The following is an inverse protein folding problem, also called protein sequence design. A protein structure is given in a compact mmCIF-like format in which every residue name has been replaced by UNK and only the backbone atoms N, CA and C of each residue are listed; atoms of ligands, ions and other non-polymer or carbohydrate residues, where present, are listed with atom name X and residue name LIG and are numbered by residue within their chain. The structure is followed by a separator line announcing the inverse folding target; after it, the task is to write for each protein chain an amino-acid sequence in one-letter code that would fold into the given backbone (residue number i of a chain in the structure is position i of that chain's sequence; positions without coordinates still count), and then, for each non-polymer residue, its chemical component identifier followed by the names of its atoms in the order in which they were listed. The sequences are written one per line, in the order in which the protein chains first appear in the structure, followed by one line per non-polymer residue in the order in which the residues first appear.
data_IF_717263464899
#
_entry.id   IF_717263464899
#
_cell.length_a   1.000
_cell.length_b   1.000
_cell.length_c   1.000
_cell.angle_alpha   90.00
_cell.angle_beta   90.00
_cell.angle_gamma   90.00
#
_symmetry.space_group_name_H-M   'P 1'
#
loop_
_entity.id
_entity.type
_entity.pdbx_description
1 polymer ?
#
# COMPACT_ATOMS: atom_id res chain seq x y z
N UNK A 1 -11.77 2.31 28.95
CA UNK A 1 -11.04 1.60 27.95
C UNK A 1 -11.99 0.17 27.69
N UNK A 2 -12.41 0.25 26.23
CA UNK A 2 -12.62 -1.36 26.06
C UNK A 2 -11.39 -2.41 26.41
N UNK A 3 -12.14 -3.54 26.30
CA UNK A 3 -11.12 -4.37 26.79
C UNK A 3 -10.79 -5.16 25.54
N UNK A 4 -9.37 -5.46 25.28
CA UNK A 4 -9.15 -5.70 24.37
C UNK A 4 -9.36 -7.18 24.39
N UNK A 5 -10.23 -7.47 22.85
CA UNK A 5 -9.89 -8.90 22.66
C UNK A 5 -8.98 -9.99 22.87
N UNK A 6 -9.37 -11.03 23.07
CA UNK A 6 -8.35 -11.92 23.50
C UNK A 6 -7.85 -12.70 22.19
N UNK A 7 -8.52 -12.84 21.08
CA UNK A 7 -8.46 -13.13 19.68
C UNK A 7 -8.40 -11.98 18.64
N UNK A 8 -8.06 -11.88 17.58
CA UNK A 8 -8.37 -11.10 16.41
C UNK A 8 -7.55 -12.07 15.15
N UNK A 9 -8.54 -11.82 14.20
CA UNK A 9 -8.41 -12.90 12.96
C UNK A 9 -7.70 -11.59 11.88
N UNK A 10 -6.50 -12.47 11.61
CA UNK A 10 -5.59 -11.24 10.65
C UNK A 10 -5.70 -11.90 9.59
N UNK A 11 -6.10 -11.37 8.58
CA UNK A 11 -5.38 -11.73 6.62
C UNK A 11 -4.01 -11.14 6.68
N UNK A 12 -3.07 -11.86 6.49
CA UNK A 12 -1.98 -11.52 6.03
C UNK A 12 -1.74 -11.74 4.11
N UNK A 13 -1.68 -10.68 3.66
CA UNK A 13 -1.59 -10.24 2.02
C UNK A 13 -0.15 -10.60 1.39
N UNK A 14 -0.23 -11.62 0.57
CA UNK A 14 1.57 -11.35 -0.23
C UNK A 14 1.03 -11.35 -1.83
N UNK A 15 1.50 -10.54 -1.84
CA UNK A 15 0.76 -10.38 -3.98
C UNK A 15 1.66 -9.53 -4.59
N UNK A 16 1.59 -9.41 -5.66
CA UNK A 16 3.17 -8.35 -6.49
C UNK A 16 1.64 -7.09 -6.80
N UNK A 17 2.69 -6.00 -6.55
CA UNK A 17 1.65 -4.69 -7.06
C UNK A 17 1.73 -4.55 -8.37
N UNK A 18 1.24 -3.91 -9.43
CA UNK A 18 0.98 -3.45 -10.64
C UNK A 18 2.12 -2.19 -10.57
N UNK A 19 3.33 -2.93 -10.84
CA UNK A 19 4.52 -1.83 -10.93
C UNK A 19 4.33 -0.73 -11.60
N UNK A 20 4.75 0.32 -10.72
CA UNK A 20 4.68 1.70 -11.23
C UNK A 20 3.30 2.22 -11.97
N UNK A 21 2.44 1.66 -11.37
CA UNK A 21 0.42 2.23 -11.95
C UNK A 21 0.10 1.91 -10.32
N UNK A 22 0.09 3.23 -9.20
CA UNK A 22 -0.53 3.64 -8.43
C UNK A 22 -1.96 3.46 -8.32
N UNK A 23 -2.74 3.85 -9.13
CA UNK A 23 -4.06 3.13 -9.50
C UNK A 23 -4.31 1.91 -9.81
N UNK A 24 -3.80 1.29 -10.80
CA UNK A 24 -4.04 0.02 -10.53
C UNK A 24 -3.96 -0.94 -9.51
N UNK A 25 -2.96 -0.52 -8.44
CA UNK A 25 -1.96 -1.45 -7.10
C UNK A 25 -3.17 -0.69 -6.16
N UNK A 26 -3.91 0.66 -6.02
CA UNK A 26 -4.42 0.88 -5.11
C UNK A 26 -6.03 0.07 -5.44
N UNK A 27 -6.52 -0.53 -7.09
CA UNK A 27 -8.01 -0.95 -7.22
C UNK A 27 -7.53 -2.68 -6.72
N UNK A 28 -6.27 -3.22 -6.97
CA UNK A 28 -6.12 -4.28 -6.24
C UNK A 28 -5.88 -4.15 -5.04
N UNK A 29 -5.35 -3.66 -4.05
CA UNK A 29 -5.41 -3.74 -2.78
C UNK A 29 -6.68 -3.44 -2.24
N UNK A 30 -7.81 -2.93 -2.75
CA UNK A 30 -8.70 -2.35 -2.52
C UNK A 30 -9.54 -3.64 -2.58
N UNK A 31 -9.52 -4.53 -3.69
CA UNK A 31 -10.22 -5.96 -3.88
C UNK A 31 -9.67 -7.12 -2.83
N UNK A 32 -8.44 -6.65 -2.34
CA UNK A 32 -8.25 -7.69 -1.44
C UNK A 32 -8.38 -7.29 -0.24
N UNK A 33 -8.51 -6.34 0.42
CA UNK A 33 -9.30 -5.73 1.44
C UNK A 33 -10.70 -6.29 1.78
N UNK A 34 -11.65 -5.98 0.67
CA UNK A 34 -13.12 -6.38 0.48
C UNK A 34 -13.38 -7.91 0.72
N UNK A 35 -12.14 -8.80 -0.13
CA UNK A 35 -11.86 -10.15 0.23
C UNK A 35 -12.04 -10.63 1.87
N UNK A 36 -10.79 -10.33 2.01
CA UNK A 36 -10.35 -10.49 3.34
C UNK A 36 -11.53 -10.05 4.87
N UNK A 37 -12.16 -8.97 4.02
CA UNK A 37 -13.15 -8.63 5.17
C UNK A 37 -14.56 -9.54 4.95
N UNK A 38 -14.66 -10.25 3.61
CA UNK A 38 -16.07 -11.43 3.55
C UNK A 38 -15.57 -12.29 4.22
N UNK A 39 -14.16 -12.64 4.16
CA UNK A 39 -13.35 -13.67 4.98
C UNK A 39 -13.62 -13.50 6.57
N UNK A 40 -13.93 -12.40 7.31
CA UNK A 40 -14.20 -11.77 8.84
C UNK A 40 -12.73 -11.40 9.01
N UNK A 41 -11.62 -11.12 8.44
CA UNK A 41 -10.60 -10.43 8.70
C UNK A 41 -10.88 -9.86 9.32
N UNK A 42 -10.09 -8.99 11.04
CA UNK A 42 -10.42 -8.03 11.90
C UNK A 42 -9.31 -6.91 11.47
N UNK A 43 -7.96 -7.68 10.65
CA UNK A 43 -6.93 -6.39 10.56
C UNK A 43 -6.38 -7.43 9.72
N UNK A 44 -5.91 -6.38 8.56
CA UNK A 44 -5.24 -6.76 6.99
C UNK A 44 -4.16 -6.29 6.77
N UNK A 45 -2.68 -6.75 6.76
CA UNK A 45 -1.43 -6.61 6.61
C UNK A 45 -1.08 -6.55 4.99
N UNK A 46 -0.23 -5.52 4.82
CA UNK A 46 0.02 -5.66 3.18
C UNK A 46 1.79 -5.80 3.32
N UNK A 47 2.34 -6.20 2.10
CA UNK A 47 3.83 -6.03 2.20
C UNK A 47 4.76 -4.33 2.38
N UNK A 48 5.60 -4.15 2.42
CA UNK A 48 6.30 -3.09 1.93
C UNK A 48 6.28 -2.51 1.07
N UNK A 49 5.56 -1.14 0.91
CA UNK A 49 6.38 -0.75 -0.33
C UNK A 49 5.27 -1.27 -1.49
N UNK A 50 4.28 -1.98 -1.51
CA UNK A 50 3.19 -2.30 -2.35
C UNK A 50 2.88 -1.22 -3.38
N UNK A 51 2.38 -0.17 -2.81
CA UNK A 51 2.12 1.03 -3.64
C UNK A 51 3.37 2.27 -3.77
N UNK A 52 4.43 2.35 -4.24
CA UNK A 52 4.47 2.02 -5.87
C UNK A 52 5.43 0.90 -6.39
N UNK A 53 5.29 -0.17 -5.60
CA UNK A 53 6.36 -1.48 -5.62
C UNK A 53 7.62 -1.26 -4.79
N UNK A 54 7.82 -2.20 -4.40
CA UNK A 54 9.16 -2.33 -3.94
C UNK A 54 10.26 -3.13 -4.69
N UNK A 55 11.14 -1.49 -4.96
CA UNK A 55 12.33 -1.75 -6.14
C UNK A 55 13.10 -2.92 -5.74
N UNK A 56 12.98 -3.77 -5.45
CA UNK A 56 14.11 -4.89 -5.58
C UNK A 56 14.65 -5.01 -6.96
N UNK A 57 16.41 -5.23 -6.53
CA UNK A 57 16.95 -5.11 -7.38
C UNK A 57 17.27 -3.73 -8.70
N UNK A 58 16.69 -2.94 -8.12
CA UNK A 58 16.64 -1.67 -8.86
C UNK A 58 17.55 -0.86 -8.03
N UNK A 59 18.76 -0.41 -8.09
CA UNK A 59 19.70 0.25 -7.83
C UNK A 59 19.16 1.90 -7.53
N UNK A 60 18.40 2.69 -8.61
CA UNK A 60 18.17 3.58 -8.69
C UNK A 60 19.70 4.43 -9.08
N UNK A 61 20.29 3.75 -9.55
CA UNK A 61 21.97 4.52 -9.71
C UNK A 61 22.79 4.95 -8.41
N UNK A 62 22.13 4.29 -7.39
CA UNK A 62 22.52 4.65 -6.08
C UNK A 62 23.65 3.32 -5.79
N UNK A 63 24.47 3.39 -6.89
CA UNK A 63 26.16 3.14 -6.58
C UNK A 63 26.57 4.73 -6.15
N UNK A 64 27.01 4.40 -5.15
CA UNK A 64 27.90 5.47 -4.56
C UNK A 64 28.67 6.55 -5.64
N UNK A 65 28.19 7.69 -6.12
CA UNK A 65 28.95 8.13 -6.90
C UNK A 65 28.31 8.92 -8.07
N UNK A 66 27.14 8.11 -8.19
CA UNK A 66 26.17 7.59 -9.67
C UNK A 66 25.21 8.52 -9.61
N UNK A 67 25.40 9.72 -10.43
CA UNK A 67 24.33 10.42 -10.50
C UNK A 67 24.07 10.64 -12.27
N UNK A 68 23.52 9.37 -12.82
CA UNK A 68 23.06 9.69 -14.01
C UNK A 68 21.83 9.92 -14.70
N UNK A 69 21.33 10.62 -15.97
CA UNK A 69 20.16 10.82 -15.96
C UNK A 69 19.05 9.89 -15.95
N UNK A 70 19.35 8.60 -15.94
CA UNK A 70 19.06 7.67 -16.38
C UNK A 70 18.05 6.85 -14.91
N UNK A 71 18.98 7.44 -13.93
CA UNK A 71 18.58 7.52 -12.12
C UNK A 71 17.61 7.70 -11.96
N UNK A 72 17.61 9.27 -12.12
CA UNK A 72 16.89 10.48 -11.78
C UNK A 72 15.06 10.24 -12.66
N UNK A 73 15.50 9.88 -13.65
CA UNK A 73 14.14 9.62 -14.01
C UNK A 73 13.50 8.35 -13.53
N UNK A 74 14.11 7.20 -13.48
CA UNK A 74 13.54 5.87 -12.58
C UNK A 74 13.36 6.25 -11.21
N UNK A 75 14.03 6.82 -10.45
CA UNK A 75 13.42 7.39 -9.09
C UNK A 75 12.41 8.87 -9.34
N UNK A 76 12.19 9.55 -10.55
CA UNK A 76 10.84 9.78 -10.80
C UNK A 76 9.55 9.73 -10.73
N UNK A 77 9.87 8.15 -11.71
CA UNK A 77 8.45 7.88 -11.58
C UNK A 77 8.35 6.88 -10.64
N UNK A 78 9.15 6.17 -9.35
CA UNK A 78 9.27 5.78 -7.99
C UNK A 78 8.53 6.89 -7.51
N UNK A 79 9.04 7.84 -7.22
CA UNK A 79 8.21 8.97 -6.68
C UNK A 79 6.61 9.23 -7.29
N UNK A 80 6.81 9.60 -8.09
CA UNK A 80 5.85 9.88 -8.71
C UNK A 80 4.49 8.92 -8.63
N UNK A 81 4.35 7.66 -8.30
CA UNK A 81 3.58 6.64 -8.02
C UNK A 81 3.80 6.39 -6.64
N UNK A 82 4.33 7.18 -5.68
CA UNK A 82 4.00 7.19 -4.29
C UNK A 82 2.62 7.08 -3.99
N UNK A 83 2.38 7.08 -2.38
CA UNK A 83 0.84 7.61 -1.78
C UNK A 83 0.86 8.33 -1.31
N UNK A 84 0.43 9.68 -2.02
CA UNK A 84 0.29 10.91 -1.46
C UNK A 84 -0.84 10.50 0.32
N UNK A 85 0.17 11.08 1.32
CA UNK A 85 -0.53 11.20 2.82
C UNK A 85 -0.55 12.80 2.76
N UNK A 86 -1.35 13.68 2.38
CA UNK A 86 -0.94 15.38 2.41
C UNK A 86 -2.29 15.58 3.49
N UNK A 87 -3.44 15.31 3.49
CA UNK A 87 -4.10 15.40 4.69
C UNK A 87 -4.75 14.86 5.84
N UNK A 88 -5.49 15.43 6.69
CA UNK A 88 -6.68 14.62 7.18
C UNK A 88 -7.99 14.45 6.25
N UNK A 89 -8.14 15.18 5.54
CA UNK A 89 -8.90 14.76 4.66
C UNK A 89 -8.91 13.24 3.73
N UNK A 90 -7.92 13.37 3.70
CA UNK A 90 -7.21 12.11 2.39
C UNK A 90 -7.39 11.20 3.23
N UNK A 91 -6.69 11.18 4.68
CA UNK A 91 -6.44 10.37 6.02
C UNK A 91 -8.25 9.66 5.98
N UNK A 92 -8.86 10.79 6.42
CA UNK A 92 -10.65 10.90 6.61
C UNK A 92 -10.98 9.62 5.35
N UNK A 93 -11.49 10.07 4.54
CA UNK A 93 -11.63 9.31 2.90
C UNK A 93 -10.92 7.67 3.15
N UNK A 94 -9.65 7.71 3.62
CA UNK A 94 -9.04 6.10 3.53
C UNK A 94 -9.54 5.46 5.10
N UNK A 95 -10.19 6.47 5.69
CA UNK A 95 -10.52 5.43 7.57
C UNK A 95 -12.05 5.25 7.22
N UNK A 96 -12.94 6.40 6.59
CA UNK A 96 -14.11 5.97 5.94
C UNK A 96 -14.40 4.77 4.88
N UNK A 97 -13.60 4.65 3.87
CA UNK A 97 -13.13 3.25 3.57
C UNK A 97 -12.80 2.61 4.59
N UNK A 98 -12.39 2.28 5.15
CA UNK A 98 -12.22 1.01 6.11
C UNK A 98 -13.28 1.10 7.40
N UNK A 99 -14.41 1.75 7.31
CA UNK A 99 -15.24 1.78 7.94
C UNK A 99 -16.39 1.41 7.18
N UNK A 100 -16.52 1.50 5.97
CA UNK A 100 -17.64 0.88 5.18
C UNK A 100 -17.79 -0.81 5.40
N UNK A 101 -16.09 -1.21 5.11
CA UNK A 101 -15.95 -2.55 5.58
C UNK A 101 -15.99 -3.42 6.66
N UNK A 102 -16.55 -2.42 7.58
CA UNK A 102 -16.48 -3.10 9.22
C UNK A 102 -18.40 -2.95 9.30
N UNK A 103 -19.38 -2.60 8.47
CA UNK A 103 -20.74 -2.37 8.74
C UNK A 103 -21.29 -3.46 7.70
N UNK A 104 -20.50 -4.26 6.98
CA UNK A 104 -21.14 -5.06 5.86
C UNK A 104 -20.84 -6.67 6.65
#
# INVERSE_FOLDING_TARGET
MKDLKDTCRVAVVQCAPVMFDKKASTEKMVELIREAGKNGAELIVFPESLIPCYPYGLTYGFTVGSRTEECRDDWKIYYDNAVLCPSADTVKKSFNFVKIQQTL
#
